data_IF_933265314160
#
_entry.id   IF_933265314160
#
_cell.length_a   1.000
_cell.length_b   1.000
_cell.length_c   1.000
_cell.angle_alpha   90.00
_cell.angle_beta   90.00
_cell.angle_gamma   90.00
#
_symmetry.space_group_name_H-M   'P 1'
#
loop_
_entity.id
_entity.type
_entity.pdbx_description
1 polymer ?
#
# COMPACT_ATOMS: atom_id res chain seq x y z
N UNK A 1 -31.50 -32.26 -7.46
CA UNK A 1 -30.36 -32.59 -6.97
C UNK A 1 -28.75 -32.94 -8.21
N UNK A 2 -27.97 -32.37 -8.16
CA UNK A 2 -27.22 -32.15 -9.21
C UNK A 2 -26.89 -33.70 -9.52
N UNK A 3 -26.31 -33.94 -10.52
CA UNK A 3 -26.13 -35.47 -10.95
C UNK A 3 -24.14 -35.94 -10.78
N UNK A 4 -23.77 -35.10 -9.90
CA UNK A 4 -22.35 -35.53 -9.88
C UNK A 4 -21.88 -34.56 -8.72
N UNK A 5 -20.86 -35.55 -8.28
CA UNK A 5 -20.71 -34.86 -7.00
C UNK A 5 -19.67 -33.32 -7.14
N UNK A 6 -20.04 -32.22 -6.61
CA UNK A 6 -19.07 -31.05 -6.78
C UNK A 6 -17.46 -31.64 -6.17
N UNK A 7 -16.59 -31.07 -6.74
CA UNK A 7 -15.07 -31.14 -6.36
C UNK A 7 -15.64 -30.31 -4.69
N UNK A 8 -14.23 -30.88 -3.54
CA UNK A 8 -14.87 -30.33 -2.63
C UNK A 8 -14.43 -29.09 -1.77
N UNK A 9 -13.55 -28.03 -2.75
CA UNK A 9 -13.27 -27.09 -2.85
C UNK A 9 -13.97 -25.99 -4.10
N UNK A 10 -15.13 -26.40 -4.44
CA UNK A 10 -16.15 -25.99 -4.94
C UNK A 10 -16.11 -24.75 -5.03
N UNK A 11 -17.35 -24.81 -3.51
CA UNK A 11 -17.96 -23.50 -3.27
C UNK A 11 -17.23 -22.66 -2.40
N UNK A 12 -15.44 -22.85 -1.64
CA UNK A 12 -14.51 -22.32 -1.43
C UNK A 12 -13.95 -21.30 -2.30
N UNK A 13 -13.79 -21.61 -3.77
CA UNK A 13 -12.98 -21.02 -4.88
C UNK A 13 -13.81 -19.88 -5.01
N UNK A 14 -15.30 -20.72 -5.57
CA UNK A 14 -16.20 -19.71 -5.81
C UNK A 14 -16.70 -18.20 -4.61
N UNK A 15 -16.54 -18.38 -3.63
CA UNK A 15 -16.38 -17.37 -2.33
C UNK A 15 -15.39 -17.02 -2.46
N UNK A 16 -14.06 -17.05 -2.65
CA UNK A 16 -12.80 -16.90 -2.77
C UNK A 16 -13.38 -15.60 -3.61
N UNK A 17 -13.86 -15.25 -4.65
CA UNK A 17 -14.16 -14.55 -5.82
C UNK A 17 -14.93 -13.42 -5.26
N UNK A 18 -15.84 -13.47 -4.23
CA UNK A 18 -16.46 -12.73 -3.86
C UNK A 18 -16.52 -11.98 -2.20
N UNK A 19 -15.18 -12.41 -1.88
CA UNK A 19 -14.62 -12.00 -0.92
C UNK A 19 -14.42 -11.07 -0.01
N UNK A 20 -14.16 -10.28 -1.40
CA UNK A 20 -13.69 -9.05 -1.03
C UNK A 20 -14.26 -7.77 -2.08
N UNK A 21 -15.60 -7.65 -1.39
CA UNK A 21 -16.57 -6.82 -1.89
C UNK A 21 -16.33 -5.03 -2.21
N UNK A 22 -15.97 -4.32 -3.11
CA UNK A 22 -15.67 -3.03 -2.72
C UNK A 22 -16.71 -2.19 -2.27
N UNK A 23 -16.17 -0.97 -1.52
CA UNK A 23 -16.94 -0.42 -0.47
C UNK A 23 -18.27 0.31 -1.54
N UNK A 24 -19.77 0.82 -0.87
CA UNK A 24 -20.69 1.43 -1.37
C UNK A 24 -20.87 2.57 -0.93
N UNK A 25 -20.36 3.99 -0.94
CA UNK A 25 -19.77 4.96 -0.84
C UNK A 25 -20.48 6.14 -0.88
N UNK A 26 -21.67 6.85 -0.14
CA UNK A 26 -22.60 7.89 -0.54
C UNK A 26 -21.78 9.27 -0.58
N UNK A 27 -22.02 10.07 -1.30
CA UNK A 27 -21.56 11.42 -0.95
C UNK A 27 -22.07 12.19 -0.75
N UNK A 28 -21.53 13.28 -0.05
CA UNK A 28 -20.08 13.61 0.19
C UNK A 28 -19.97 12.64 1.48
N UNK A 29 -18.55 11.95 1.45
CA UNK A 29 -18.23 11.19 2.67
C UNK A 29 -16.55 11.40 2.61
N UNK A 30 -15.75 10.61 3.53
CA UNK A 30 -14.11 10.21 3.46
C UNK A 30 -14.02 9.23 3.85
N UNK A 31 -12.84 8.62 3.43
CA UNK A 31 -12.39 7.92 3.61
C UNK A 31 -10.74 7.76 4.15
N UNK A 32 -10.56 6.92 5.33
CA UNK A 32 -8.95 6.85 5.96
C UNK A 32 -8.75 5.54 5.40
N UNK A 33 -7.12 5.60 5.05
CA UNK A 33 -6.57 4.71 4.56
C UNK A 33 -5.50 4.08 5.29
N UNK A 34 -4.93 2.91 5.49
CA UNK A 34 -3.76 2.76 5.89
C UNK A 34 -2.95 1.63 5.38
N UNK A 35 -1.62 0.95 4.76
CA UNK A 35 -1.06 0.26 4.57
C UNK A 35 0.01 -0.23 5.58
N UNK A 36 -0.16 -1.15 6.52
CA UNK A 36 0.72 -1.39 7.35
C UNK A 36 1.70 -2.77 6.45
N UNK A 37 3.36 -2.68 6.70
CA UNK A 37 4.13 -3.65 6.20
C UNK A 37 5.23 -3.73 7.19
N UNK A 38 5.48 -4.82 7.37
CA UNK A 38 7.07 -5.80 7.94
C UNK A 38 8.02 -4.83 7.23
N UNK A 39 9.21 -4.19 7.93
CA UNK A 39 9.85 -3.90 6.75
C UNK A 39 11.04 -4.83 6.28
N UNK A 40 11.59 -6.15 7.04
CA UNK A 40 11.75 -7.13 6.70
C UNK A 40 11.15 -8.59 6.42
N UNK A 41 11.08 -9.32 5.38
CA UNK A 41 10.61 -10.44 5.39
C UNK A 41 9.10 -10.91 5.31
N UNK A 42 8.15 -9.55 4.67
CA UNK A 42 7.12 -9.37 5.10
C UNK A 42 5.95 -10.66 4.34
N UNK A 43 6.45 -10.95 3.39
CA UNK A 43 5.64 -12.45 2.93
C UNK A 43 5.13 -13.57 3.96
N UNK A 44 6.68 -13.55 4.72
CA UNK A 44 6.12 -14.56 6.27
C UNK A 44 6.72 -14.29 7.51
N UNK A 45 5.75 -12.83 7.48
CA UNK A 45 5.26 -11.89 8.50
C UNK A 45 4.26 -13.05 9.84
N UNK A 46 3.67 -12.80 10.78
CA UNK A 46 2.96 -13.64 11.74
C UNK A 46 1.77 -12.65 11.17
N UNK A 47 1.01 -13.43 10.47
CA UNK A 47 -0.41 -12.97 9.93
C UNK A 47 -1.73 -12.89 11.39
N UNK A 48 -0.86 -13.84 12.32
CA UNK A 48 -1.79 -13.89 13.78
C UNK A 48 -1.79 -12.53 14.75
N UNK A 49 -0.31 -11.72 14.68
CA UNK A 49 -0.56 -10.23 15.03
C UNK A 49 -1.15 -9.27 14.43
N UNK A 50 -1.49 -9.50 12.53
CA UNK A 50 -2.27 -8.66 11.96
C UNK A 50 -3.76 -8.86 12.63
N UNK A 51 -3.74 -10.46 12.97
CA UNK A 51 -5.36 -10.47 13.13
C UNK A 51 -5.78 -10.00 14.71
N UNK A 52 -4.53 -9.89 15.48
CA UNK A 52 -4.92 -9.60 16.57
C UNK A 52 -5.00 -8.12 16.71
N UNK A 53 -4.52 -7.22 16.13
CA UNK A 53 -4.44 -5.38 15.99
C UNK A 53 -5.87 -5.43 15.48
N UNK A 54 -6.34 -6.16 14.52
CA UNK A 54 -7.50 -6.13 14.28
C UNK A 54 -8.89 -6.26 15.10
N UNK A 55 -8.70 -7.30 15.92
CA UNK A 55 -9.29 -7.43 17.37
C UNK A 55 -9.43 -6.70 18.33
N UNK A 56 -8.15 -5.68 18.16
CA UNK A 56 -8.10 -4.93 19.93
C UNK A 56 -8.96 -3.81 19.24
N UNK A 57 -8.66 -3.19 17.97
CA UNK A 57 -9.37 -2.32 17.41
C UNK A 57 -10.95 -2.72 17.44
N UNK A 58 -11.85 -3.74 16.91
CA UNK A 58 -12.62 -4.18 17.25
C UNK A 58 -12.87 -4.24 18.80
N UNK A 59 -12.97 -4.53 19.53
CA UNK A 59 -12.80 -4.90 20.99
C UNK A 59 -13.21 -3.20 21.85
N UNK A 60 -12.64 -2.18 21.37
CA UNK A 60 -12.33 -0.85 21.49
C UNK A 60 -13.99 -0.51 21.00
N UNK A 61 -14.37 -0.83 20.03
CA UNK A 61 -16.20 -0.29 19.07
C UNK A 61 -17.40 -1.45 19.49
N UNK A 62 -16.69 -2.90 20.52
CA UNK A 62 -17.83 -3.70 20.71
C UNK A 62 -18.43 -4.48 19.21
N UNK A 63 -17.39 -4.12 18.22
CA UNK A 63 -17.73 -5.44 16.99
C UNK A 63 -17.36 -6.36 17.08
N UNK A 64 -18.25 -7.51 16.02
CA UNK A 64 -17.84 -8.71 15.98
C UNK A 64 -16.43 -9.14 15.42
N UNK A 65 -15.91 -10.15 16.09
CA UNK A 65 -14.73 -10.58 15.17
C UNK A 65 -14.88 -11.02 14.34
N UNK A 66 -13.80 -11.24 13.15
CA UNK A 66 -13.61 -12.19 12.09
C UNK A 66 -13.63 -13.49 12.37
N UNK A 67 -14.05 -14.31 11.30
CA UNK A 67 -13.63 -15.88 12.00
C UNK A 67 -12.07 -16.17 11.95
N UNK A 68 -11.85 -17.32 12.45
CA UNK A 68 -10.08 -17.86 12.53
C UNK A 68 -9.97 -17.82 11.45
N UNK A 69 -8.50 -17.07 11.25
CA UNK A 69 -8.06 -17.18 9.98
C UNK A 69 -8.45 -16.38 8.90
N UNK A 70 -9.82 -15.46 8.90
CA UNK A 70 -9.93 -14.82 7.89
C UNK A 70 -8.80 -13.91 7.48
N UNK A 71 -8.96 -14.03 6.03
CA UNK A 71 -7.75 -12.81 5.05
C UNK A 71 -8.57 -11.64 5.16
N UNK A 72 -9.76 -11.46 5.76
CA UNK A 72 -10.47 -9.88 5.52
C UNK A 72 -11.61 -9.73 6.47
N UNK A 73 -12.05 -8.66 6.80
CA UNK A 73 -13.03 -8.46 7.62
C UNK A 73 -13.98 -6.94 6.90
N UNK A 74 -15.22 -6.82 6.63
CA UNK A 74 -15.88 -5.66 6.89
C UNK A 74 -17.02 -5.84 8.18
N UNK A 75 -16.91 -4.48 8.64
CA UNK A 75 -18.03 -4.43 9.70
C UNK A 75 -17.52 -2.65 10.10
N UNK A 76 -18.50 -2.49 11.18
CA UNK A 76 -19.05 -0.99 11.32
C UNK A 76 -17.76 -0.90 12.89
N UNK A 77 -17.14 0.25 13.09
CA UNK A 77 -16.72 0.85 14.17
C UNK A 77 -16.75 1.97 14.23
N UNK A 78 -17.67 2.44 15.14
CA UNK A 78 -18.68 3.71 15.61
C UNK A 78 -19.42 4.70 14.18
N UNK A 79 -18.90 5.38 13.79
CA UNK A 79 -19.20 5.86 12.62
C UNK A 79 -18.67 5.67 11.56
N UNK A 80 -17.92 5.03 11.67
CA UNK A 80 -17.14 4.24 9.98
C UNK A 80 -17.64 2.80 9.81
N UNK A 81 -17.73 2.69 8.08
CA UNK A 81 -17.53 1.12 7.63
C UNK A 81 -16.41 1.13 7.80
N UNK A 82 -15.51 0.17 8.45
CA UNK A 82 -14.07 -1.06 8.17
C UNK A 82 -14.19 -1.78 7.31
N UNK A 83 -13.31 -1.67 6.81
CA UNK A 83 -12.80 -2.76 5.87
C UNK A 83 -11.30 -3.09 6.36
N UNK A 84 -10.74 -4.36 6.17
CA UNK A 84 -9.41 -4.55 6.76
C UNK A 84 -9.00 -5.72 6.03
N UNK A 85 -7.99 -5.79 5.19
CA UNK A 85 -7.08 -7.01 4.06
C UNK A 85 -6.18 -7.51 4.58
N UNK A 86 -5.66 -8.44 5.02
CA UNK A 86 -4.05 -8.92 4.92
C UNK A 86 -3.95 -9.94 3.72
N UNK A 87 -3.59 -8.63 3.45
CA UNK A 87 -2.50 -9.35 1.80
C UNK A 87 -0.85 -10.36 2.39
N UNK A 88 -0.63 -10.41 1.07
CA UNK A 88 0.77 -11.54 1.27
C UNK A 88 2.13 -10.24 1.94
N UNK A 89 2.06 -9.64 1.59
CA UNK A 89 3.11 -8.64 2.25
C UNK A 89 2.61 -7.29 3.17
N UNK A 90 1.63 -6.78 3.13
CA UNK A 90 0.94 -5.97 4.09
C UNK A 90 -0.69 -6.28 4.34
N UNK A 91 -0.89 -5.11 5.66
CA UNK A 91 -2.21 -5.41 6.01
C UNK A 91 -2.81 -3.94 5.60
N UNK A 92 -4.16 -3.71 5.41
CA UNK A 92 -4.70 -2.70 4.78
C UNK A 92 -5.59 -2.42 6.00
N UNK A 93 -6.50 -1.43 6.26
CA UNK A 93 -7.35 -0.65 6.85
C UNK A 93 -8.00 0.25 6.59
N UNK A 94 -8.82 0.51 5.72
CA UNK A 94 -9.70 1.32 5.49
C UNK A 94 -10.91 1.69 5.94
N UNK A 95 -11.53 3.13 6.63
CA UNK A 95 -12.41 3.50 7.38
C UNK A 95 -12.99 4.67 6.00
N UNK A 96 -14.24 4.41 6.10
CA UNK A 96 -15.53 5.09 5.22
C UNK A 96 -17.01 5.60 6.61
N UNK A 97 -16.44 7.29 6.44
CA UNK A 97 -17.63 7.89 7.09
C UNK A 97 -18.91 8.56 5.88
N UNK A 98 -19.66 8.58 6.25
CA UNK A 98 -21.20 9.55 5.30
C UNK A 98 -20.45 11.39 5.93
N UNK A 99 -20.09 12.38 5.26
CA UNK A 99 -20.52 13.71 5.66
C UNK A 99 -18.67 13.77 5.24
N UNK A 100 -18.45 15.30 4.92
CA UNK A 100 -17.07 15.87 4.93
C UNK A 100 -16.94 16.78 6.44
N UNK A 101 -15.95 17.10 6.32
CA UNK A 101 -15.69 18.29 7.63
C UNK A 101 -15.57 19.86 6.85
N UNK A 102 -15.40 20.52 7.42
CA UNK A 102 -15.61 22.52 6.69
C UNK A 102 -14.17 22.58 6.16
N UNK A 103 -13.23 22.36 6.97
CA UNK A 103 -11.64 22.04 7.18
C UNK A 103 -11.69 20.97 6.07
N UNK A 104 -11.01 21.31 4.95
CA UNK A 104 -10.29 20.13 3.66
C UNK A 104 -9.08 19.26 4.83
N UNK A 105 -9.33 18.22 4.40
CA UNK A 105 -8.38 16.92 5.03
C UNK A 105 -8.33 17.63 6.69
N UNK A 106 -9.86 17.87 7.52
CA UNK A 106 -9.33 18.00 8.41
C UNK A 106 -8.37 16.15 9.49
N UNK A 107 -7.64 16.19 10.18
CA UNK A 107 -7.08 15.85 10.92
C UNK A 107 -7.73 14.55 11.74
N UNK A 108 -8.62 15.45 12.39
CA UNK A 108 -9.45 14.98 13.29
C UNK A 108 -10.61 13.79 12.46
N UNK A 109 -10.42 13.75 10.97
CA UNK A 109 -11.33 12.65 10.75
C UNK A 109 -10.25 11.01 10.45
N UNK A 110 -8.89 10.98 10.98
CA UNK A 110 -7.88 9.85 10.82
C UNK A 110 -8.39 9.72 12.13
N UNK A 111 -8.58 10.09 13.36
CA UNK A 111 -8.87 9.45 14.64
C UNK A 111 -9.60 8.52 14.80
N UNK A 112 -9.95 7.87 13.79
CA UNK A 112 -10.70 6.57 13.50
C UNK A 112 -9.84 5.82 14.20
N UNK A 113 -8.78 5.70 13.89
CA UNK A 113 -7.66 4.64 13.99
C UNK A 113 -6.41 5.28 15.30
N UNK A 114 -6.65 5.36 16.60
CA UNK A 114 -6.46 6.01 17.97
C UNK A 114 -5.00 5.82 17.61
N UNK A 115 -3.98 6.51 18.42
CA UNK A 115 -2.58 6.86 18.13
C UNK A 115 -1.82 5.77 18.97
N UNK A 116 -2.66 5.56 20.51
CA UNK A 116 -2.18 4.44 21.14
C UNK A 116 -2.14 3.33 20.19
N UNK A 117 -2.89 2.68 19.50
CA UNK A 117 -3.23 1.57 18.58
C UNK A 117 -2.73 1.14 18.06
N UNK A 118 -2.27 2.30 16.85
CA UNK A 118 -1.55 2.84 16.13
C UNK A 118 0.44 2.47 16.43
N UNK A 119 0.55 2.97 17.37
CA UNK A 119 1.82 2.71 17.92
C UNK A 119 2.01 1.29 18.38
N UNK A 120 1.05 -0.14 18.43
CA UNK A 120 1.38 -1.27 18.87
C UNK A 120 1.28 -1.78 17.52
N UNK A 121 1.17 -1.52 16.44
CA UNK A 121 1.10 -2.06 14.89
C UNK A 121 2.21 -3.02 14.64
N UNK A 122 1.90 -3.88 14.60
CA UNK A 122 3.28 -5.00 14.70
C UNK A 122 4.03 -5.05 13.42
N UNK A 123 4.11 -3.73 12.66
CA UNK A 123 4.65 -3.55 11.27
C UNK A 123 4.34 -1.73 11.46
N UNK A 124 5.39 -1.37 9.81
CA UNK A 124 5.19 -0.12 9.87
C UNK A 124 4.40 0.42 8.67
N UNK A 125 4.34 1.76 8.79
CA UNK A 125 3.27 2.23 7.93
C UNK A 125 3.82 2.69 6.63
N UNK A 126 3.00 1.90 5.18
CA UNK A 126 3.53 2.34 4.06
C UNK A 126 3.00 2.92 3.58
N UNK A 127 1.85 3.66 3.52
CA UNK A 127 0.67 4.30 3.28
C UNK A 127 -0.01 4.96 4.17
N UNK A 128 -0.47 6.26 3.75
CA UNK A 128 -1.55 6.77 5.06
C UNK A 128 -2.59 8.07 4.12
N UNK A 129 -3.55 7.44 3.81
CA UNK A 129 -4.28 8.09 2.82
C UNK A 129 -5.38 9.17 3.84
N UNK A 130 -5.69 10.64 3.37
CA UNK A 130 -7.13 11.06 3.88
C UNK A 130 -8.08 11.44 2.82
N UNK A 131 -8.87 11.04 2.14
CA UNK A 131 -9.21 11.39 1.09
C UNK A 131 -10.72 11.69 1.41
N UNK A 132 -10.93 12.67 0.68
CA UNK A 132 -12.05 13.60 0.85
C UNK A 132 -13.17 13.19 0.11
N UNK A 133 -14.12 12.81 -0.13
CA UNK A 133 -14.82 13.05 -1.46
C UNK A 133 -16.23 13.92 -1.74
N UNK A 134 -15.90 14.30 -2.35
CA UNK A 134 -17.24 15.53 -2.85
C UNK A 134 -17.81 15.78 -3.84
N UNK A 135 -18.94 16.14 -3.89
CA UNK A 135 -20.13 16.46 -4.73
C UNK A 135 -19.23 17.09 -5.93
N UNK A 136 -19.39 16.90 -7.08
CA UNK A 136 -18.79 17.98 -8.22
C UNK A 136 -19.26 19.29 -8.11
N UNK A 137 -18.81 20.41 -8.02
CA UNK A 137 -19.39 21.72 -7.90
C UNK A 137 -19.96 21.89 -9.79
N UNK A 138 -21.12 22.61 -9.45
CA UNK A 138 -22.04 22.96 -10.37
C UNK A 138 -21.47 23.23 -11.93
N UNK A 139 -20.19 24.69 -11.12
CA UNK A 139 -19.86 25.13 -11.79
C UNK A 139 -18.45 24.46 -12.08
N UNK A 140 -17.97 23.92 -12.91
CA UNK A 140 -16.69 23.05 -12.98
C UNK A 140 -15.36 24.01 -12.67
N UNK A 141 -15.63 25.41 -13.25
CA UNK A 141 -14.41 26.13 -13.26
C UNK A 141 -14.30 26.53 -11.82
N UNK A 142 -14.72 26.24 -10.68
CA UNK A 142 -14.54 26.30 -9.55
C UNK A 142 -13.18 25.56 -8.96
N UNK A 143 -12.80 24.57 -9.90
CA UNK A 143 -12.01 23.46 -9.00
C UNK A 143 -10.85 23.75 -9.07
N UNK A 144 -10.16 24.66 -10.30
CA UNK A 144 -9.29 24.81 -10.20
C UNK A 144 -8.50 25.84 -8.99
N UNK A 145 -9.12 26.46 -8.83
CA UNK A 145 -9.27 27.60 -6.91
C UNK A 145 -9.17 26.78 -5.98
N UNK A 146 -10.02 25.84 -6.25
CA UNK A 146 -10.25 25.00 -4.95
C UNK A 146 -8.75 24.07 -4.68
N UNK A 147 -8.56 23.32 -5.78
CA UNK A 147 -7.51 22.40 -5.73
C UNK A 147 -6.37 23.46 -5.21
N UNK A 148 -6.13 24.82 -5.87
CA UNK A 148 -4.75 25.78 -5.86
C UNK A 148 -4.81 25.93 -4.06
N UNK A 149 -6.10 26.28 -3.20
CA UNK A 149 -6.16 26.51 -1.97
C UNK A 149 -5.74 24.91 -1.19
N UNK A 150 -6.52 23.74 -1.74
CA UNK A 150 -5.98 22.78 -1.00
C UNK A 150 -4.66 22.25 -0.99
N UNK A 151 -3.78 22.24 -2.18
CA UNK A 151 -2.56 21.24 -2.87
C UNK A 151 -1.37 22.44 -2.82
N UNK A 152 -0.11 21.54 -2.84
CA UNK A 152 0.70 22.32 -3.48
C UNK A 152 0.78 22.38 -5.00
N UNK A 153 0.34 23.36 -5.70
CA UNK A 153 0.66 23.65 -6.75
C UNK A 153 1.51 22.76 -7.77
N UNK A 154 2.78 23.07 -7.01
CA UNK A 154 3.81 22.21 -7.96
C UNK A 154 4.47 20.62 -8.24
N UNK A 155 3.36 20.13 -7.35
CA UNK A 155 3.44 18.94 -7.50
C UNK A 155 1.77 18.14 -7.79
N UNK A 156 0.89 19.16 -7.83
CA UNK A 156 -0.52 18.72 -8.07
C UNK A 156 -0.69 18.01 -8.91
N UNK A 157 -1.57 16.79 -9.44
CA UNK A 157 -2.36 16.23 -10.80
C UNK A 157 -3.60 16.14 -10.29
N UNK A 158 -4.10 16.43 -11.39
CA UNK A 158 -5.31 15.96 -11.45
C UNK A 158 -5.84 15.27 -12.72
N UNK A 159 -7.20 14.35 -12.40
CA UNK A 159 -7.56 13.38 -13.79
C UNK A 159 -8.93 12.71 -13.48
N UNK A 160 -9.53 12.67 -14.98
CA UNK A 160 -11.42 12.83 -14.65
C UNK A 160 -10.94 10.96 -15.52
N UNK A 161 -11.84 10.32 -14.16
CA UNK A 161 -11.64 8.51 -13.98
C UNK A 161 -12.89 8.10 -14.35
N UNK A 162 -12.99 7.59 -14.81
CA UNK A 162 -14.18 5.92 -15.25
C UNK A 162 -15.42 7.09 -16.49
N UNK A 163 -15.06 7.76 -17.36
CA UNK A 163 -15.41 8.46 -18.16
C UNK A 163 -16.14 9.44 -18.10
N UNK A 164 -15.50 10.19 -17.12
CA UNK A 164 -16.11 11.58 -16.22
C UNK A 164 -17.23 11.11 -15.22
N UNK A 165 -16.94 10.05 -14.77
CA UNK A 165 -17.71 10.00 -13.53
C UNK A 165 -16.94 10.71 -11.88
N UNK A 166 -16.12 10.71 -12.06
CA UNK A 166 -15.38 12.36 -10.80
C UNK A 166 -13.92 12.55 -11.53
N UNK A 167 -13.73 13.20 -10.92
CA UNK A 167 -12.36 13.70 -11.24
C UNK A 167 -11.55 14.25 -10.10
N UNK A 168 -10.28 13.15 -9.86
CA UNK A 168 -9.60 12.92 -8.96
C UNK A 168 -8.36 13.70 -8.59
N UNK A 169 -7.74 14.43 -7.26
CA UNK A 169 -6.86 15.47 -7.36
C UNK A 169 -6.22 14.81 -5.64
N UNK A 170 -4.56 15.20 -6.08
CA UNK A 170 -3.83 15.03 -4.95
C UNK A 170 -2.52 15.61 -5.27
N UNK A 171 -1.63 16.07 -5.03
CA UNK A 171 -0.16 16.70 -4.65
C UNK A 171 1.13 15.29 -4.20
N UNK A 172 0.81 14.49 -3.80
CA UNK A 172 1.58 13.37 -3.51
C UNK A 172 2.46 13.54 -2.27
N UNK A 173 2.04 14.91 -1.38
CA UNK A 173 3.27 15.34 0.09
C UNK A 173 2.33 14.65 1.40
N UNK A 174 3.22 14.21 1.95
CA UNK A 174 2.67 13.85 3.10
C UNK A 174 2.40 15.07 4.11
N UNK A 175 1.46 15.20 4.87
CA UNK A 175 1.10 16.25 6.13
C UNK A 175 2.32 15.60 7.14
N UNK A 176 2.17 17.29 8.17
CA UNK A 176 2.68 17.06 9.25
C UNK A 176 2.17 15.83 10.24
N UNK A 177 0.63 15.58 10.14
CA UNK A 177 0.12 14.29 10.53
C UNK A 177 0.49 13.51 10.18
N UNK A 178 1.06 12.49 8.66
CA UNK A 178 1.61 11.61 8.00
C UNK A 178 0.71 11.70 7.20
N UNK A 179 0.06 12.01 6.46
CA UNK A 179 -1.10 11.66 5.70
C UNK A 179 -1.01 12.34 4.11
N UNK A 180 -0.92 11.08 3.43
CA UNK A 180 -1.34 12.22 2.03
C UNK A 180 -2.86 12.51 1.75
N UNK A 181 -2.79 13.32 1.01
CA UNK A 181 -4.55 13.95 0.54
C UNK A 181 -4.90 13.83 -0.49
N UNK A 182 -6.11 13.26 -1.07
CA UNK A 182 -6.57 12.90 -2.37
C UNK A 182 -8.04 13.29 -1.57
N UNK A 183 -8.52 14.29 -2.92
CA UNK A 183 -9.64 14.69 -3.50
C UNK A 183 -10.46 14.09 -4.46
N UNK A 184 -11.21 14.05 -4.16
CA UNK A 184 -12.57 12.97 -5.15
C UNK A 184 -14.05 13.54 -5.69
N UNK A 185 -13.89 14.41 -6.51
CA UNK A 185 -15.13 15.38 -7.29
C UNK A 185 -16.02 14.65 -7.87
N UNK A 186 -17.04 14.28 -7.34
CA UNK A 186 -18.00 13.08 -8.14
C UNK A 186 -19.04 13.78 -8.89
N UNK A 187 -19.55 13.31 -10.21
CA UNK A 187 -20.30 13.34 -10.58
C UNK A 187 -21.95 13.56 -10.08
N UNK A 188 -22.65 14.37 -10.60
CA UNK A 188 -23.92 13.89 -9.68
C UNK A 188 -24.60 13.05 -10.74
N UNK A 189 -25.57 11.86 -10.20
CA UNK A 189 -25.90 10.69 -10.33
C UNK A 189 -24.81 9.14 -10.25
N UNK A 190 -23.86 9.63 -10.42
CA UNK A 190 -22.76 8.51 -10.07
C UNK A 190 -23.12 7.68 -9.17
N UNK A 191 -23.76 6.34 -8.97
CA UNK A 191 -23.66 5.37 -8.27
C UNK A 191 -22.51 5.07 -6.62
N UNK A 192 -23.46 4.42 -5.62
CA UNK A 192 -22.33 4.51 -4.68
C UNK A 192 -21.35 3.53 -4.71
N UNK A 193 -21.65 2.09 -5.55
CA UNK A 193 -20.69 1.40 -5.95
C UNK A 193 -19.77 1.63 -6.83
N UNK A 194 -20.05 2.59 -7.70
CA UNK A 194 -18.95 3.26 -8.77
C UNK A 194 -18.08 4.10 -7.99
N UNK A 195 -18.46 4.96 -6.94
CA UNK A 195 -18.29 5.72 -6.03
C UNK A 195 -16.90 4.80 -5.18
N UNK A 196 -17.06 3.92 -4.56
CA UNK A 196 -16.73 3.16 -3.70
C UNK A 196 -15.26 2.61 -4.48
N UNK A 197 -15.76 2.43 -5.83
CA UNK A 197 -14.65 1.40 -6.75
C UNK A 197 -13.46 2.60 -6.97
N UNK A 198 -14.04 3.83 -6.98
CA UNK A 198 -12.44 5.19 -8.00
C UNK A 198 -12.10 4.97 -6.07
N UNK A 199 -12.56 4.99 -5.19
CA UNK A 199 -11.39 5.59 -3.52
C UNK A 199 -10.70 4.01 -3.29
N UNK A 200 -11.07 3.13 -3.40
CA UNK A 200 -10.64 2.07 -3.50
C UNK A 200 -9.68 1.43 -3.93
N UNK A 201 -9.66 1.70 -5.19
CA UNK A 201 -8.72 1.86 -6.65
C UNK A 201 -7.60 2.57 -6.21
N UNK A 202 -8.07 4.34 -6.09
CA UNK A 202 -7.30 4.99 -5.69
C UNK A 202 -6.60 4.56 -4.03
N UNK A 203 -6.57 3.77 -3.38
CA UNK A 203 -6.02 3.16 -2.12
C UNK A 203 -5.21 2.41 -2.57
N UNK A 204 -5.58 1.79 -4.08
CA UNK A 204 -4.85 0.34 -4.77
C UNK A 204 -3.65 0.86 -5.20
N UNK A 205 -4.03 1.74 -6.26
CA UNK A 205 -2.88 2.64 -6.81
C UNK A 205 -1.72 3.18 -5.80
N UNK A 206 -2.02 3.54 -4.60
CA UNK A 206 -1.11 4.54 -3.98
C UNK A 206 -0.32 3.46 -3.08
N UNK A 207 -1.27 2.53 -3.15
CA UNK A 207 -0.22 0.95 -2.27
C UNK A 207 0.81 0.30 -2.88
N UNK A 208 0.54 0.04 -4.15
CA UNK A 208 1.22 -0.57 -5.13
C UNK A 208 2.18 0.41 -5.63
N UNK A 209 2.17 1.86 -6.27
CA UNK A 209 3.45 2.75 -6.33
C UNK A 209 3.70 2.99 -5.22
N UNK A 210 3.65 2.90 -3.69
CA UNK A 210 4.72 2.39 -2.52
C UNK A 210 5.63 1.41 -2.73
N UNK A 211 4.64 0.46 -3.16
CA UNK A 211 5.59 -1.17 -2.96
C UNK A 211 6.41 -1.00 -4.15
N UNK A 212 6.20 -0.70 -5.11
CA UNK A 212 7.32 -0.73 -6.19
C UNK A 212 8.32 0.92 -6.19
N UNK A 213 8.67 1.07 -5.33
CA UNK A 213 9.14 2.29 -5.37
C UNK A 213 10.24 1.83 -4.22
N UNK A 214 9.60 1.00 -3.28
CA UNK A 214 10.95 0.17 -2.37
C UNK A 214 11.45 -0.81 -3.06
N UNK A 215 11.21 -1.51 -4.24
CA UNK A 215 12.50 -1.76 -5.27
C UNK A 215 13.24 -1.05 -5.69
N UNK A 216 12.84 0.17 -6.03
CA UNK A 216 13.83 1.31 -6.31
C UNK A 216 15.01 1.98 -5.35
N UNK A 217 14.91 1.47 -4.20
CA UNK A 217 15.65 1.93 -3.14
C UNK A 217 16.66 0.75 -2.66
N UNK A 218 16.03 -0.49 -2.79
CA UNK A 218 17.02 -1.93 -3.11
C UNK A 218 17.90 -1.70 -4.26
N UNK A 219 17.37 -1.06 -5.58
CA UNK A 219 18.28 -1.49 -6.85
C UNK A 219 19.53 -0.11 -6.49
N UNK A 220 18.91 0.90 -5.43
CA UNK A 220 20.09 1.98 -5.61
C UNK A 220 20.86 1.73 -3.98
N UNK A 221 20.57 0.74 -3.54
CA UNK A 221 21.84 0.13 -2.65
C UNK A 221 22.57 -1.03 -2.75
N UNK A 222 21.83 -1.61 -4.09
CA UNK A 222 22.56 -2.44 -4.67
C UNK A 222 23.96 -2.03 -5.52
N UNK A 223 23.66 -0.98 -6.31
CA UNK A 223 24.36 -0.31 -7.29
C UNK A 223 25.39 0.07 -6.33
N UNK A 224 25.31 0.95 -5.49
CA UNK A 224 26.21 1.44 -4.13
C UNK A 224 27.08 0.05 -3.71
N UNK A 225 26.60 -1.17 -3.51
CA UNK A 225 27.65 -1.73 -3.33
C UNK A 225 28.23 -2.75 -4.53
N UNK A 226 27.75 -2.55 -5.54
CA UNK A 226 28.34 -3.31 -6.79
C UNK A 226 29.62 -2.28 -7.35
N UNK A 227 29.38 -1.09 -6.95
CA UNK A 227 30.36 -0.25 -7.24
C UNK A 227 31.45 -0.23 -6.41
N UNK A 228 31.48 -0.85 -4.97
CA UNK A 228 32.60 -0.76 -4.36
C UNK A 228 33.36 -2.06 -4.41
N UNK A 229 32.42 -3.06 -5.46
CA UNK A 229 33.22 -4.18 -5.84
C UNK A 229 34.43 -4.26 -6.35
N UNK A 230 33.60 -3.23 -7.71
CA UNK A 230 34.08 -3.24 -8.78
C UNK A 230 36.03 -2.51 -8.90
N UNK A 231 36.65 -2.07 -8.05
CA UNK A 231 37.70 -1.33 -7.78
C UNK A 231 38.50 -2.61 -7.40
N UNK A 232 37.70 -3.36 -6.02
CA UNK A 232 38.47 -4.79 -5.40
C UNK A 232 38.73 -5.79 -6.48
N UNK A 233 38.36 -6.02 -7.70
CA UNK A 233 37.79 -6.86 -8.62
C UNK A 233 38.97 -6.56 -9.62
N UNK A 234 38.92 -5.20 -10.25
CA UNK A 234 40.08 -4.29 -10.57
C UNK A 234 41.76 -5.45 -10.35
N UNK A 235 41.46 -4.42 -9.16
CA UNK A 235 42.88 -4.49 -8.53
C UNK A 235 43.63 -5.74 -8.23
N UNK A 236 42.69 -6.95 -8.36
CA UNK A 236 42.78 -8.37 -8.25
C UNK A 236 43.30 -8.94 -9.60
N UNK A 237 42.42 -9.01 -10.37
CA UNK A 237 43.07 -8.84 -12.19
C UNK A 237 43.93 -8.87 -12.51
N UNK A 238 44.26 -7.52 -12.10
CA UNK A 238 45.85 -6.17 -12.05
C UNK A 238 46.66 -7.35 -11.46
N UNK A 239 46.72 -7.49 -10.26
CA UNK A 239 47.70 -9.03 -9.81
C UNK A 239 47.67 -9.88 -10.24
N UNK A 240 46.91 -10.86 -10.98
CA UNK A 240 47.48 -12.12 -11.43
C UNK A 240 48.08 -11.67 -12.60
N UNK A 241 47.70 -10.95 -13.08
CA UNK A 241 49.28 -10.67 -14.49
C UNK A 241 50.57 -10.35 -14.43
N UNK A 242 50.81 -10.20 -12.87
CA UNK A 242 51.72 -9.81 -12.22
C UNK A 242 52.96 -11.28 -11.71
N UNK A 243 52.44 -12.22 -11.77
CA UNK A 243 52.86 -13.18 -10.90
C UNK A 243 52.76 -12.95 -9.66
N UNK A 244 51.85 -12.96 -8.85
CA UNK A 244 51.26 -13.10 -7.56
C UNK A 244 51.89 -13.06 -6.65
N UNK A 245 52.70 -12.56 -6.09
CA UNK A 245 53.59 -12.86 -4.74
C UNK A 245 53.06 -13.94 -3.68
N UNK A 246 51.33 -14.10 -3.61
CA UNK A 246 50.76 -14.68 -2.72
C UNK A 246 49.82 -15.54 -3.69
N UNK A 247 49.53 -16.31 -4.17
CA UNK A 247 48.18 -17.08 -5.39
C UNK A 247 47.09 -17.37 -4.29
N UNK A 248 47.24 -17.88 -2.64
CA UNK A 248 46.48 -18.15 -1.90
C UNK A 248 45.69 -17.14 -1.52
N UNK A 249 46.10 -15.80 -1.25
CA UNK A 249 45.43 -14.83 -0.99
C UNK A 249 44.54 -14.01 -1.76
N UNK A 250 45.31 -14.44 -3.06
CA UNK A 250 44.27 -13.91 -4.24
C UNK A 250 43.00 -14.84 -4.90
N UNK A 251 43.44 -15.76 -4.42
CA UNK A 251 42.31 -16.98 -4.53
C UNK A 251 41.25 -16.68 -3.11
N UNK A 252 41.70 -16.37 -2.17
CA UNK A 252 40.63 -16.23 -1.12
C UNK A 252 39.92 -15.02 -1.00
N UNK A 253 40.61 -13.59 -1.75
CA UNK A 253 40.15 -12.76 -1.83
C UNK A 253 39.05 -12.98 -3.15
N UNK A 254 38.92 -13.59 -4.35
CA UNK A 254 37.89 -14.03 -4.95
C UNK A 254 37.29 -14.25 -5.01
N UNK A 255 37.09 -15.52 -4.19
CA UNK A 255 36.18 -16.13 -3.51
C UNK A 255 35.26 -15.46 -2.88
N UNK A 256 36.05 -14.40 -1.69
CA UNK A 256 35.18 -13.53 -1.32
C UNK A 256 33.96 -12.85 -1.64
N UNK A 257 34.60 -12.14 -2.69
CA UNK A 257 34.31 -11.23 -3.50
C UNK A 257 33.11 -11.84 -4.56
N UNK A 258 33.22 -13.51 -4.97
CA UNK A 258 32.16 -14.33 -5.50
C UNK A 258 31.34 -14.60 -4.22
N UNK A 259 31.29 -15.29 -3.04
CA UNK A 259 30.47 -15.36 -2.09
C UNK A 259 29.60 -14.16 -1.98
N UNK A 260 29.92 -12.46 -1.86
CA UNK A 260 29.16 -11.85 -1.57
C UNK A 260 28.67 -11.49 -2.87
N UNK A 261 28.84 -11.75 -4.74
CA UNK A 261 28.03 -11.71 -5.03
C UNK A 261 26.77 -12.28 -5.53
N UNK A 262 26.90 -13.42 -5.06
CA UNK A 262 25.91 -14.82 -5.06
C UNK A 262 25.00 -14.32 -3.76
N UNK A 263 25.31 -13.76 -2.65
CA UNK A 263 24.48 -12.90 -1.40
C UNK A 263 23.92 -12.05 -2.38
N UNK A 264 24.54 -11.12 -2.46
CA UNK A 264 23.75 -10.43 -3.27
C UNK A 264 22.67 -10.03 -4.09
N UNK A 265 22.70 -11.37 -5.14
CA UNK A 265 21.89 -12.12 -6.36
C UNK A 265 20.22 -12.90 -5.23
N UNK A 266 21.03 -13.65 -4.48
CA UNK A 266 20.15 -14.36 -3.93
C UNK A 266 18.79 -13.54 -3.15
N UNK A 267 19.80 -12.08 -2.61
CA UNK A 267 18.35 -11.26 -1.53
C UNK A 267 17.77 -10.26 -2.63
N UNK A 268 18.51 -10.90 -3.70
CA UNK A 268 17.67 -8.94 -4.48
C UNK A 268 16.86 -9.77 -5.55
N UNK A 269 16.68 -11.09 -6.12
CA UNK A 269 15.87 -11.92 -6.66
C UNK A 269 14.80 -11.62 -6.20
N UNK A 270 14.03 -12.23 -4.98
CA UNK A 270 12.40 -12.10 -4.52
C UNK A 270 12.22 -10.36 -5.28
N UNK A 271 12.45 -9.61 -4.30
CA UNK A 271 11.88 -8.06 -4.68
C UNK A 271 12.06 -7.41 -5.80
N UNK A 272 13.09 -7.95 -6.66
CA UNK A 272 12.73 -7.40 -7.82
C UNK A 272 11.77 -8.41 -8.87
N UNK A 273 11.60 -9.62 -8.68
CA UNK A 273 10.58 -10.40 -8.84
C UNK A 273 9.01 -9.52 -8.56
N UNK A 274 8.97 -9.24 -7.07
CA UNK A 274 7.63 -8.41 -6.84
C UNK A 274 7.78 -7.13 -7.32
N UNK A 275 8.77 -6.45 -7.89
CA UNK A 275 8.44 -5.41 -8.43
C UNK A 275 8.13 -5.42 -10.13
N UNK A 276 8.57 -6.02 -10.98
CA UNK A 276 8.03 -7.04 -12.09
C UNK A 276 6.21 -7.29 -12.32
N UNK A 277 6.24 -7.38 -10.56
CA UNK A 277 4.79 -8.41 -10.50
C UNK A 277 4.00 -7.13 -10.47
N UNK A 278 4.13 -5.70 -10.47
CA UNK A 278 3.82 -4.41 -10.59
C UNK A 278 3.57 -3.77 -11.55
N UNK A 279 4.34 -4.03 -12.61
CA UNK A 279 4.45 -3.57 -14.03
C UNK A 279 3.39 -3.73 -14.82
N UNK A 280 2.85 -4.41 -14.12
CA UNK A 280 1.26 -4.89 -15.19
C UNK A 280 -0.15 -3.66 -15.16
#
# INVERSE_FOLDING_TARGET
MMPIEDHPQRYALVNELHARPFPSLEVPCHAVYLAIKQPVAAASRDRAADRAQLVDLLDRHGGPHPAPDASHYTGTIGHHDLKWENHTEFTTYSAFRKGIAERPFDPARAEVFPDDWLARMPGTRLVSLLIRVDVMPEDEADLPTMLEDWFVPESLAASTVNDGAAIVAGDFRIDPAGHMHFAVFVRPGTSPRRVGRIVQRLCEIETYRAMSMLGLARARELGTRLNALDPQLLDLVASIDGNPPHPEATLHNLLAISAELERLAVQSFFRFGATTAYEA
#
